data_IF_879286148051
#
_entry.id   IF_879286148051
#
_cell.length_a   1.000
_cell.length_b   1.000
_cell.length_c   1.000
_cell.angle_alpha   90.00
_cell.angle_beta   90.00
_cell.angle_gamma   90.00
#
_symmetry.space_group_name_H-M   'P 1'
#
loop_
_entity.id
_entity.type
_entity.pdbx_description
1 polymer ?
#
# COMPACT_ATOMS: atom_id res chain seq x y z
N UNK A 1 25.06 -3.27 12.53
CA UNK A 1 24.04 -3.83 12.48
C UNK A 1 24.13 -5.59 13.17
N UNK A 2 23.58 -6.07 14.01
CA UNK A 2 23.03 -7.42 14.68
C UNK A 2 23.00 -8.33 12.98
N UNK A 3 23.97 -9.31 12.74
CA UNK A 3 23.78 -10.44 11.31
C UNK A 3 22.43 -10.81 11.41
N UNK A 4 21.80 -10.92 10.49
CA UNK A 4 20.27 -11.53 10.34
C UNK A 4 20.38 -13.20 10.54
N UNK A 5 21.15 -13.68 10.98
CA UNK A 5 21.29 -14.85 11.47
C UNK A 5 21.21 -15.44 13.22
N UNK A 6 21.50 -13.62 13.80
CA UNK A 6 21.34 -13.48 15.04
C UNK A 6 19.80 -13.11 15.52
N UNK A 7 18.71 -12.33 14.55
CA UNK A 7 17.47 -11.97 15.19
C UNK A 7 16.87 -12.87 14.64
N UNK A 8 16.31 -13.93 15.67
CA UNK A 8 15.99 -14.98 15.32
C UNK A 8 14.28 -14.86 17.08
N UNK A 9 13.66 -15.55 16.79
CA UNK A 9 12.43 -15.51 17.47
C UNK A 9 11.75 -17.08 17.55
N UNK A 10 11.03 -17.18 18.57
CA UNK A 10 9.81 -18.65 18.66
C UNK A 10 9.30 -18.88 17.54
N UNK A 11 9.09 -17.79 16.23
CA UNK A 11 8.50 -17.89 15.55
C UNK A 11 9.14 -17.15 13.77
N UNK A 12 10.13 -16.89 14.12
CA UNK A 12 10.66 -16.36 13.05
C UNK A 12 12.38 -16.87 13.22
N UNK A 13 12.71 -17.51 11.60
CA UNK A 13 14.11 -17.74 11.73
C UNK A 13 15.08 -17.02 11.33
N UNK A 14 14.93 -15.90 10.87
CA UNK A 14 15.52 -15.07 9.96
C UNK A 14 15.07 -13.37 9.59
N UNK A 15 15.73 -12.44 9.66
CA UNK A 15 15.61 -11.58 9.59
C UNK A 15 16.75 -10.50 9.03
N UNK A 16 16.37 -10.22 7.31
CA UNK A 16 16.96 -9.34 6.51
C UNK A 16 16.62 -8.04 6.72
N UNK A 17 18.00 -7.08 6.56
CA UNK A 17 17.86 -5.26 6.17
C UNK A 17 17.96 -5.06 4.95
N UNK A 18 17.40 -4.94 3.98
CA UNK A 18 17.89 -4.58 2.32
C UNK A 18 17.37 -2.89 2.01
N UNK A 19 18.01 -1.91 1.74
CA UNK A 19 17.44 -1.04 1.44
C UNK A 19 16.46 0.03 2.36
N UNK A 20 16.49 -0.50 3.93
CA UNK A 20 15.93 0.06 4.65
C UNK A 20 14.22 -0.65 4.67
N UNK A 21 14.15 -2.22 4.11
CA UNK A 21 13.53 -2.77 4.02
C UNK A 21 13.60 -4.05 4.84
N UNK A 22 12.71 -4.52 5.85
CA UNK A 22 12.97 -5.53 6.67
C UNK A 22 12.44 -6.37 6.48
N UNK A 23 12.96 -7.93 6.18
CA UNK A 23 11.97 -8.84 5.68
C UNK A 23 12.46 -10.21 6.61
N UNK A 24 10.94 -10.55 7.28
CA UNK A 24 11.31 -11.41 8.18
C UNK A 24 10.74 -13.03 7.16
N UNK A 25 11.60 -14.35 7.56
CA UNK A 25 11.07 -15.37 7.61
C UNK A 25 10.41 -16.16 8.41
N UNK A 26 9.84 -16.85 8.49
CA UNK A 26 8.78 -17.32 9.55
C UNK A 26 9.81 -18.77 10.03
N UNK A 27 9.57 -19.39 10.82
CA UNK A 27 10.35 -20.66 11.53
C UNK A 27 9.97 -21.46 10.80
N UNK A 28 10.52 -23.07 10.23
CA UNK A 28 10.43 -23.93 9.89
C UNK A 28 9.53 -25.14 10.61
N UNK A 29 9.30 -24.67 11.74
CA UNK A 29 8.79 -25.51 13.12
C UNK A 29 7.83 -24.70 13.75
N UNK A 30 6.92 -24.83 14.51
CA UNK A 30 6.55 -24.50 15.53
C UNK A 30 5.53 -23.34 15.33
N UNK A 31 5.13 -23.52 13.63
CA UNK A 31 4.06 -22.23 13.05
C UNK A 31 2.86 -23.13 12.63
N UNK A 32 2.00 -22.51 11.75
CA UNK A 32 1.16 -22.79 10.88
C UNK A 32 1.63 -23.12 9.69
N UNK A 33 1.48 -24.63 9.36
CA UNK A 33 1.88 -25.03 7.82
C UNK A 33 1.70 -23.78 6.80
N UNK A 34 0.88 -23.42 6.91
CA UNK A 34 0.59 -22.27 5.66
C UNK A 34 1.44 -21.13 5.57
N UNK A 35 2.36 -20.50 7.06
CA UNK A 35 3.56 -19.43 7.16
C UNK A 35 4.63 -20.39 7.11
N UNK A 36 4.80 -21.32 7.36
CA UNK A 36 6.45 -22.06 7.33
C UNK A 36 7.26 -21.85 6.44
N UNK A 37 8.22 -21.36 6.55
CA UNK A 37 9.06 -21.12 5.93
C UNK A 37 8.49 -19.74 4.94
N UNK A 38 7.68 -18.84 5.11
CA UNK A 38 6.95 -17.70 4.35
C UNK A 38 7.41 -16.95 4.53
N UNK A 39 7.83 -15.53 4.09
CA UNK A 39 7.81 -13.94 4.07
C UNK A 39 7.08 -13.00 4.29
N UNK A 40 7.47 -11.93 4.94
CA UNK A 40 6.51 -10.72 5.57
C UNK A 40 7.62 -9.34 5.37
N UNK A 41 7.11 -8.21 4.86
CA UNK A 41 8.15 -7.19 5.07
C UNK A 41 7.56 -6.41 6.03
N UNK A 42 8.18 -5.15 6.39
CA UNK A 42 7.77 -3.94 6.93
C UNK A 42 9.32 -2.79 6.42
N UNK A 43 8.33 -1.99 5.70
CA UNK A 43 9.29 -0.80 5.88
C UNK A 43 8.79 0.50 5.67
N UNK A 44 9.74 1.64 5.90
CA UNK A 44 8.78 2.68 6.22
C UNK A 44 9.42 3.68 4.96
N UNK A 45 8.17 4.41 4.70
CA UNK A 45 8.40 5.79 3.91
C UNK A 45 8.08 7.34 4.90
N UNK A 46 9.02 8.10 4.19
CA UNK A 46 8.55 9.01 4.41
C UNK A 46 8.00 10.17 4.23
N UNK A 47 7.01 10.89 4.80
CA UNK A 47 6.14 11.71 4.72
C UNK A 47 6.56 12.98 5.54
N UNK A 48 5.81 14.26 4.51
CA UNK A 48 6.33 15.59 4.83
C UNK A 48 6.43 15.68 6.87
N UNK A 49 7.72 15.69 7.35
CA UNK A 49 7.89 15.71 8.20
C UNK A 49 7.44 14.88 9.46
N UNK A 50 7.66 13.36 8.98
CA UNK A 50 7.05 12.04 9.48
C UNK A 50 7.64 10.58 8.89
N UNK A 51 8.06 9.92 9.68
CA UNK A 51 8.11 8.81 9.26
C UNK A 51 6.91 7.07 9.53
N UNK A 52 6.35 7.41 8.46
CA UNK A 52 5.34 6.06 8.20
C UNK A 52 5.75 5.02 8.23
N UNK A 53 5.33 3.58 8.82
CA UNK A 53 5.94 1.99 8.37
C UNK A 53 4.70 1.42 7.75
N UNK A 54 4.55 0.77 7.34
CA UNK A 54 4.02 -0.50 6.36
C UNK A 54 4.45 -1.73 6.55
N UNK A 55 3.33 -2.98 6.27
CA UNK A 55 3.50 -3.80 6.78
C UNK A 55 3.06 -4.87 5.59
N UNK A 56 3.41 -5.86 5.31
CA UNK A 56 2.73 -6.98 3.99
C UNK A 56 3.88 -8.07 3.53
N UNK A 57 3.32 -7.98 2.05
CA UNK A 57 3.59 -9.09 1.46
C UNK A 57 5.29 -8.61 1.01
N UNK A 58 5.92 -9.52 0.86
CA UNK A 58 7.27 -9.03 0.65
C UNK A 58 7.48 -8.39 -0.32
N UNK A 59 8.40 -6.75 -0.12
CA UNK A 59 9.02 -6.00 -1.24
C UNK A 59 10.49 -5.65 -1.40
N UNK A 60 10.77 -5.16 -2.53
CA UNK A 60 11.89 -4.83 -2.76
C UNK A 60 12.02 -3.01 -2.62
N UNK A 61 12.89 -2.59 -2.31
CA UNK A 61 13.34 -1.31 -2.84
C UNK A 61 14.35 -0.70 -3.11
N UNK A 62 14.05 -0.31 -4.75
CA UNK A 62 15.20 0.51 -5.26
C UNK A 62 15.93 0.99 -4.89
N UNK A 63 17.43 2.02 -5.58
CA UNK A 63 17.88 3.15 -5.28
C UNK A 63 17.36 4.40 -5.26
N UNK A 64 16.22 4.78 -5.99
CA UNK A 64 15.84 5.30 -6.21
C UNK A 64 14.94 6.00 -4.91
N UNK A 65 14.34 5.04 -4.23
CA UNK A 65 13.52 5.06 -2.80
C UNK A 65 11.90 4.18 -3.37
N UNK A 66 11.79 3.54 -4.66
CA UNK A 66 10.78 3.21 -4.57
C UNK A 66 10.71 1.71 -4.45
N UNK A 67 9.23 1.53 -3.45
CA UNK A 67 9.17 0.33 -3.29
C UNK A 67 8.05 -0.03 -4.18
N UNK A 68 8.13 -1.79 -4.61
CA UNK A 68 7.33 -2.45 -5.33
C UNK A 68 7.86 -3.64 -4.74
N UNK A 69 6.36 -4.56 -4.90
CA UNK A 69 6.51 -5.81 -4.86
C UNK A 69 7.46 -7.36 -5.50
N UNK A 70 8.11 -7.95 -4.09
CA UNK A 70 9.12 -8.12 -4.06
C UNK A 70 8.65 -9.94 -5.63
N UNK A 71 8.52 -9.38 -6.75
CA UNK A 71 7.61 -10.77 -7.41
C UNK A 71 8.32 -11.65 -7.95
N UNK A 72 9.46 -12.15 -7.66
CA UNK A 72 9.96 -13.14 -7.66
C UNK A 72 10.06 -14.00 -6.36
N UNK A 73 9.29 -13.75 -5.56
CA UNK A 73 9.47 -14.10 -3.96
C UNK A 73 7.85 -15.47 -3.71
N UNK A 74 8.63 -16.57 -4.33
CA UNK A 74 7.60 -17.66 -4.28
C UNK A 74 7.24 -18.23 -2.91
N UNK A 75 7.66 -17.58 -1.78
CA UNK A 75 7.86 -17.97 -0.89
C UNK A 75 6.85 -16.40 0.27
N UNK A 76 6.01 -15.96 -0.39
CA UNK A 76 5.49 -14.95 0.78
C UNK A 76 3.89 -15.56 1.47
N UNK A 77 4.09 -14.66 2.01
CA UNK A 77 3.13 -15.07 3.26
C UNK A 77 1.45 -14.64 2.12
N UNK A 78 0.82 -15.58 2.39
CA UNK A 78 -0.79 -14.97 1.78
C UNK A 78 -1.08 -13.75 2.72
N UNK A 79 -1.90 -12.89 1.69
CA UNK A 79 -2.53 -11.50 2.53
C UNK A 79 -3.66 -12.27 3.73
N UNK A 80 -4.57 -13.51 3.54
CA UNK A 80 -4.90 -14.11 3.96
C UNK A 80 -4.65 -14.38 5.55
N UNK A 81 -3.39 -14.62 5.37
CA UNK A 81 -2.86 -15.31 6.65
C UNK A 81 -1.88 -14.20 7.44
N UNK A 82 -2.16 -12.65 6.97
CA UNK A 82 -1.56 -11.57 7.14
C UNK A 82 -2.81 -10.92 8.48
N UNK A 83 -2.04 -10.74 9.25
CA UNK A 83 -3.00 -9.68 10.31
C UNK A 83 -3.51 -8.71 9.62
N UNK A 84 -4.73 -7.87 10.00
CA UNK A 84 -5.63 -7.12 9.49
C UNK A 84 -4.69 -5.39 9.20
N UNK A 85 -3.79 -5.61 10.51
CA UNK A 85 -2.40 -4.31 10.67
C UNK A 85 -1.28 -4.77 9.53
N UNK A 86 -1.10 -5.75 9.15
CA UNK A 86 0.16 -6.20 8.03
C UNK A 86 -0.21 -6.50 7.28
N UNK A 87 -1.36 -5.94 5.43
CA UNK A 87 -1.58 -5.97 4.86
C UNK A 87 -1.55 -4.85 3.45
N UNK A 88 -0.77 -4.37 3.89
CA UNK A 88 -0.19 -2.96 3.26
C UNK A 88 0.07 -3.43 1.79
N UNK A 89 -0.06 -2.89 0.69
CA UNK A 89 0.60 -3.17 -0.44
C UNK A 89 1.56 -2.38 -0.78
N UNK A 90 2.62 -2.41 -1.40
CA UNK A 90 4.33 -1.75 -1.85
C UNK A 90 3.61 -0.46 -2.41
N UNK A 91 2.40 0.01 -3.05
CA UNK A 91 2.17 0.87 -3.03
C UNK A 91 1.23 2.03 -2.07
N UNK A 92 0.89 1.13 -0.77
CA UNK A 92 0.63 1.97 -0.08
C UNK A 92 1.94 3.17 0.59
N UNK A 93 1.36 4.11 0.85
CA UNK A 93 1.88 5.51 1.19
C UNK A 93 2.36 6.22 0.00
N UNK A 94 1.88 5.76 -0.96
CA UNK A 94 1.96 7.14 -2.11
C UNK A 94 1.38 8.00 -1.92
N UNK A 95 2.15 9.43 -2.10
CA UNK A 95 1.56 10.68 -2.09
C UNK A 95 0.89 11.10 -3.00
N UNK A 96 0.47 10.31 -4.15
CA UNK A 96 -0.59 10.59 -5.29
C UNK A 96 -2.18 10.17 -4.60
N UNK A 97 -2.46 10.86 -3.53
CA UNK A 97 -3.98 10.81 -2.75
C UNK A 97 -4.30 12.30 -3.12
N UNK A 98 -5.64 12.28 -2.60
CA UNK A 98 -6.07 13.64 -2.39
C UNK A 98 -5.85 14.63 -1.50
N UNK A 99 -5.41 14.36 -0.39
CA UNK A 99 -4.30 14.73 0.30
C UNK A 99 -3.25 15.63 0.20
N UNK A 100 -2.35 14.18 -0.90
CA UNK A 100 -1.29 15.14 -1.50
C UNK A 100 -1.55 16.76 -2.30
N UNK A 101 -2.39 16.70 -3.26
CA UNK A 101 -3.32 17.94 -3.83
C UNK A 101 -3.80 18.60 -2.79
N UNK A 102 -4.08 18.80 -1.71
CA UNK A 102 -4.24 19.52 -0.74
C UNK A 102 -3.22 20.56 -0.10
N UNK A 103 -2.46 19.30 0.09
CA UNK A 103 -0.68 19.49 0.66
C UNK A 103 -0.53 20.90 0.14
N UNK A 104 -0.10 20.15 -1.64
CA UNK A 104 0.91 20.97 -2.83
C UNK A 104 0.08 21.62 -3.65
N UNK A 105 -1.43 21.58 -3.88
CA UNK A 105 -1.76 22.70 -4.93
C UNK A 105 -1.58 21.83 -5.92
N UNK A 106 -1.15 20.79 -6.71
CA UNK A 106 -1.02 20.15 -8.04
C UNK A 106 -0.86 18.65 -7.67
N UNK A 107 -1.63 17.76 -8.49
CA UNK A 107 -1.23 16.83 -8.84
C UNK A 107 0.32 16.29 -9.31
N UNK A 108 1.22 15.48 -9.05
CA UNK A 108 2.19 14.96 -8.95
C UNK A 108 2.22 14.64 -11.11
N UNK A 109 3.32 15.20 -11.78
CA UNK A 109 2.57 15.48 -12.93
C UNK A 109 3.07 13.93 -13.71
N UNK A 110 3.50 12.76 -13.09
CA UNK A 110 3.16 11.84 -13.71
C UNK A 110 2.34 10.57 -13.40
N UNK A 111 1.23 11.30 -14.23
CA UNK A 111 0.13 10.80 -14.53
C UNK A 111 -0.41 8.91 -14.56
N UNK A 112 0.49 8.19 -14.02
CA UNK A 112 0.38 6.58 -14.12
C UNK A 112 -0.94 6.68 -12.50
N UNK A 113 -1.76 6.23 -12.58
CA UNK A 113 -3.12 6.03 -12.14
C UNK A 113 -3.14 5.54 -10.59
N UNK A 114 -1.68 5.43 -9.57
CA UNK A 114 -1.52 5.15 -8.42
C UNK A 114 -2.42 6.41 -7.99
N UNK A 115 -3.76 5.92 -6.89
CA UNK A 115 -4.26 6.08 -5.69
C UNK A 115 -5.33 7.04 -6.03
N UNK A 116 -5.29 7.78 -7.46
CA UNK A 116 -6.91 7.92 -7.44
C UNK A 116 -7.85 6.87 -7.87
N UNK A 117 -9.06 6.73 -7.25
CA UNK A 117 -10.36 5.61 -7.59
C UNK A 117 -10.35 6.31 -9.16
N UNK A 118 -10.06 4.96 -10.00
CA UNK A 118 -11.15 5.48 -10.90
C UNK A 118 -12.11 6.45 -11.22
N UNK A 119 -12.37 6.88 -12.27
CA UNK A 119 -13.86 7.87 -12.06
C UNK A 119 -14.81 6.57 -12.21
N UNK A 120 -14.70 5.27 -12.61
CA UNK A 120 -15.99 4.33 -12.68
C UNK A 120 -15.70 3.77 -11.05
N UNK A 121 -15.09 4.17 -10.13
CA UNK A 121 -15.59 3.45 -9.10
C UNK A 121 -15.50 4.59 -7.84
N UNK A 122 -15.74 6.05 -8.37
CA UNK A 122 -16.12 7.29 -7.53
C UNK A 122 -17.92 6.80 -7.99
N UNK A 123 -18.43 6.38 -9.53
CA UNK A 123 -19.54 6.64 -9.75
C UNK A 123 -20.69 5.79 -9.76
N UNK A 124 -21.14 5.92 -8.98
CA UNK A 124 -22.18 5.26 -7.64
C UNK A 124 -23.31 5.13 -8.77
N UNK A 125 -24.54 4.79 -8.17
CA UNK A 125 -26.17 4.41 -8.71
C UNK A 125 -26.43 5.87 -8.91
N UNK A 126 -26.38 7.05 -8.24
CA UNK A 126 -26.63 8.22 -8.36
C UNK A 126 -25.93 9.15 -9.28
N UNK A 127 -24.56 8.71 -8.89
CA UNK A 127 -23.68 9.91 -9.56
C UNK A 127 -23.25 9.53 -11.66
N UNK A 128 -23.46 10.09 -12.12
CA UNK A 128 -23.13 10.53 -13.86
C UNK A 128 -21.30 10.47 -13.45
N UNK A 129 -21.19 11.37 -13.32
CA UNK A 129 -19.33 12.17 -13.49
C UNK A 129 -19.07 12.97 -12.03
N UNK A 130 -17.82 12.89 -11.83
CA UNK A 130 -17.23 13.39 -11.24
C UNK A 130 -15.60 13.93 -11.97
N UNK A 131 -15.95 15.21 -11.26
CA UNK A 131 -14.62 15.89 -11.74
C UNK A 131 -14.00 16.85 -10.74
N UNK A 132 -12.77 16.86 -10.91
CA UNK A 132 -11.74 17.27 -9.81
C UNK A 132 -10.97 18.43 -10.45
N UNK A 133 -10.81 19.69 -10.37
CA UNK A 133 -9.88 20.93 -10.90
C UNK A 133 -9.99 21.53 -10.07
N UNK A 134 -8.37 22.00 -9.91
CA UNK A 134 -7.88 23.18 -9.05
C UNK A 134 -8.70 22.57 -7.14
N UNK A 135 -8.45 20.98 -6.94
CA UNK A 135 -9.05 21.10 -5.73
C UNK A 135 -10.32 21.39 -5.21
N UNK A 136 -11.38 21.37 -6.44
CA UNK A 136 -12.94 21.44 -6.64
C UNK A 136 -13.33 20.07 -6.94
N UNK A 137 -14.30 19.06 -6.00
CA UNK A 137 -14.63 18.14 -7.07
C UNK A 137 -16.08 18.81 -7.13
N UNK A 138 -16.27 18.08 -8.03
CA UNK A 138 -18.13 18.45 -8.61
C UNK A 138 -18.39 16.95 -9.50
N UNK A 139 -19.43 16.63 -8.69
CA UNK A 139 -20.39 15.72 -8.68
C UNK A 139 -21.47 16.12 -9.60
N UNK A 140 -21.69 15.39 -11.19
CA UNK A 140 -22.74 15.42 -11.85
C UNK A 140 -23.96 13.90 -11.15
N UNK A 141 -24.85 14.42 -11.09
CA UNK A 141 -26.03 13.76 -10.80
C UNK A 141 -26.62 12.93 -12.05
N UNK A 142 -26.70 11.70 -11.77
CA UNK A 142 -27.78 11.03 -13.31
C UNK A 142 -29.33 11.65 -13.09
N UNK A 143 -29.65 11.92 -14.70
CA UNK A 143 -31.48 12.03 -14.64
C UNK A 143 -32.30 11.32 -14.33
N UNK A 144 -31.94 10.05 -13.96
CA UNK A 144 -32.53 9.02 -14.24
C UNK A 144 -32.31 8.47 -12.24
N UNK A 145 -33.68 8.10 -11.77
CA UNK A 145 -33.40 7.45 -10.57
C UNK A 145 -33.33 8.64 -9.31
N UNK A 146 -33.41 9.66 -9.72
CA UNK A 146 -32.70 11.36 -8.77
C UNK A 146 -33.92 11.40 -8.94
N UNK A 147 -34.08 12.26 -7.01
CA UNK A 147 -35.41 13.08 -7.10
C UNK A 147 -35.38 14.46 -7.84
N UNK A 148 -36.19 14.46 -8.40
CA UNK A 148 -36.58 16.16 -8.59
C UNK A 148 -35.73 16.88 -8.60
N UNK A 149 -35.61 17.93 -7.07
CA UNK A 149 -34.62 18.42 -6.53
C UNK A 149 -33.25 18.75 -6.33
N UNK A 150 -32.65 17.44 -7.23
CA UNK A 150 -31.26 16.68 -7.09
C UNK A 150 -30.63 17.01 -8.61
N UNK A 151 -31.76 17.18 -9.47
CA UNK A 151 -31.62 17.35 -10.89
C UNK A 151 -30.82 19.03 -11.20
#
# INVERSE_FOLDING_TARGET
MASASKIIGKYVQKVEVNNGVVTATMASSNVNKEIKDKRLSLWAKRQDGSVKWFCGQPVTRADNGNVTDAAKDTNKIETKHLPSTCRDESSAGCTKTPEYYLNHGKWPEDNTSAGVASASKIIGKYVKEVEVKNGVVTAKMKSDGVNKEIK
#
